data_IF_646107761182
#
_entry.id   IF_646107761182
#
_cell.length_a   1.000
_cell.length_b   1.000
_cell.length_c   1.000
_cell.angle_alpha   90.00
_cell.angle_beta   90.00
_cell.angle_gamma   90.00
#
_symmetry.space_group_name_H-M   'P 1'
#
loop_
_entity.id
_entity.type
_entity.pdbx_description
1 polymer ?
#
# COMPACT_ATOMS: atom_id res chain seq x y z
N UNK A 1 -5.10 6.76 4.35
CA UNK A 1 -3.45 5.79 4.05
C UNK A 1 -3.01 5.64 5.27
N UNK A 2 -2.08 5.03 5.40
CA UNK A 2 -1.54 5.24 7.20
C UNK A 2 -0.01 4.81 6.91
N UNK A 3 0.62 5.37 8.05
CA UNK A 3 2.05 5.72 7.39
C UNK A 3 2.36 6.92 8.74
N UNK A 4 3.95 6.47 9.18
CA UNK A 4 4.35 6.71 9.86
C UNK A 4 4.93 8.39 9.95
N UNK A 5 4.65 9.02 8.77
CA UNK A 5 5.31 10.13 8.27
C UNK A 5 4.55 10.81 7.22
N UNK A 6 4.50 11.98 8.01
CA UNK A 6 3.18 12.82 6.68
C UNK A 6 3.92 12.88 4.88
N UNK A 7 5.19 13.61 5.33
CA UNK A 7 5.56 13.39 4.01
C UNK A 7 5.58 12.16 3.19
N UNK A 8 5.67 11.06 3.99
CA UNK A 8 5.90 9.69 2.93
C UNK A 8 4.26 9.70 2.20
N UNK A 9 3.14 10.27 3.31
CA UNK A 9 1.65 9.89 2.65
C UNK A 9 1.76 10.77 1.50
N UNK A 10 2.04 12.44 1.91
CA UNK A 10 1.82 13.14 0.27
C UNK A 10 2.96 12.88 -0.58
N UNK A 11 3.53 12.52 -0.79
CA UNK A 11 4.18 11.93 -1.64
C UNK A 11 4.40 10.62 -2.35
N UNK A 12 3.14 10.13 -2.13
CA UNK A 12 2.54 8.47 -2.31
C UNK A 12 2.33 8.60 -4.06
N UNK A 13 2.94 8.22 -4.77
CA UNK A 13 2.72 7.78 -5.92
C UNK A 13 0.69 7.06 -6.08
N UNK A 14 0.67 6.68 -5.42
CA UNK A 14 -1.22 6.42 -4.75
C UNK A 14 -1.66 7.69 -5.30
N UNK A 15 -1.30 8.51 -4.65
CA UNK A 15 -2.47 9.95 -4.14
C UNK A 15 -2.86 10.75 -5.58
N UNK A 16 -1.58 10.73 -6.40
CA UNK A 16 -1.56 11.49 -7.89
C UNK A 16 -3.10 11.55 -8.60
N UNK A 17 -3.60 10.33 -8.72
CA UNK A 17 -4.78 9.89 -9.53
C UNK A 17 -5.92 9.73 -8.46
N UNK A 18 -5.80 10.17 -7.50
CA UNK A 18 -7.00 10.29 -6.62
C UNK A 18 -7.20 11.77 -6.62
N UNK A 19 -6.09 13.08 -6.42
CA UNK A 19 -5.94 14.00 -6.14
C UNK A 19 -6.62 14.64 -7.72
N UNK A 20 -6.21 14.09 -8.80
CA UNK A 20 -6.77 14.50 -10.10
C UNK A 20 -7.85 14.35 -10.25
N UNK A 21 -8.99 13.16 -9.37
CA UNK A 21 -9.90 13.00 -9.79
C UNK A 21 -10.94 13.70 -8.68
N UNK A 22 -10.34 14.57 -8.06
CA UNK A 22 -11.11 15.52 -6.74
C UNK A 22 -11.58 14.49 -5.40
N UNK A 23 -11.27 13.38 -5.06
CA UNK A 23 -11.13 12.43 -4.02
C UNK A 23 -10.48 13.47 -2.97
N UNK A 24 -11.35 12.97 -2.13
CA UNK A 24 -10.86 13.51 -0.23
C UNK A 24 -10.56 12.10 0.43
N UNK A 25 -8.74 12.21 0.23
CA UNK A 25 -8.16 11.05 0.95
C UNK A 25 -7.71 11.33 2.52
N UNK A 26 -7.99 10.58 3.37
CA UNK A 26 -7.89 10.82 5.25
C UNK A 26 -6.93 9.54 5.24
N UNK A 27 -5.40 10.62 5.92
CA UNK A 27 -4.15 10.15 6.52
C UNK A 27 -4.39 10.00 7.85
N UNK A 28 -3.89 8.82 8.20
CA UNK A 28 -3.95 8.24 9.49
C UNK A 28 -2.37 8.05 9.77
N UNK A 29 -1.78 8.54 10.92
CA UNK A 29 -0.49 9.04 11.41
C UNK A 29 -0.41 8.13 12.67
N UNK A 30 -1.14 8.11 13.27
CA UNK A 30 -1.15 6.94 14.81
C UNK A 30 -1.02 5.71 14.65
N UNK A 31 -0.21 4.96 15.97
CA UNK A 31 -0.18 3.84 15.57
C UNK A 31 -1.25 2.89 15.84
N UNK A 32 -2.16 3.72 16.61
CA UNK A 32 -4.09 3.38 17.00
C UNK A 32 -4.53 3.23 15.86
N UNK A 33 -4.52 3.72 14.79
CA UNK A 33 -5.50 4.17 13.78
C UNK A 33 -5.24 2.82 12.94
N UNK A 34 -4.21 1.76 12.83
CA UNK A 34 -4.23 1.17 12.30
C UNK A 34 -5.12 -0.54 12.99
N UNK A 35 -5.49 0.01 13.90
CA UNK A 35 -6.17 -1.05 14.36
C UNK A 35 -7.57 -0.33 14.57
N UNK A 36 -7.83 0.49 14.64
CA UNK A 36 -9.11 1.40 14.28
C UNK A 36 -9.76 0.97 13.37
N UNK A 37 -9.09 1.42 12.10
CA UNK A 37 -9.73 1.12 10.77
C UNK A 37 -10.14 -0.73 10.53
N UNK A 38 -9.31 -0.96 11.32
CA UNK A 38 -9.84 -3.12 11.15
C UNK A 38 -11.20 -3.07 12.12
N UNK A 39 -11.80 -2.21 12.70
CA UNK A 39 -13.33 -2.21 13.35
C UNK A 39 -14.06 -1.29 12.67
N UNK A 40 -13.29 -0.34 12.11
CA UNK A 40 -14.39 1.24 11.52
C UNK A 40 -14.39 0.55 9.96
N UNK A 41 -15.22 -0.29 9.23
CA UNK A 41 -15.08 -0.21 8.03
C UNK A 41 -16.23 0.96 7.40
N UNK A 42 -16.98 1.40 8.22
CA UNK A 42 -18.06 2.20 7.83
C UNK A 42 -18.12 3.32 8.87
N UNK A 43 -18.60 4.44 8.24
CA UNK A 43 -19.21 5.53 8.96
C UNK A 43 -20.28 6.84 8.13
N UNK A 44 -21.25 6.37 8.55
CA UNK A 44 -22.51 7.31 8.36
C UNK A 44 -22.69 6.96 6.60
N UNK A 45 -22.82 5.59 6.43
CA UNK A 45 -22.81 4.58 4.96
C UNK A 45 -21.84 4.74 3.76
N UNK A 46 -20.99 4.99 4.65
CA UNK A 46 -19.60 5.38 3.08
C UNK A 46 -18.73 4.13 3.99
N UNK A 47 -18.56 3.07 3.14
CA UNK A 47 -17.13 2.59 3.12
C UNK A 47 -15.98 3.37 2.80
N UNK A 48 -14.66 2.94 3.76
CA UNK A 48 -13.66 3.20 3.81
C UNK A 48 -12.93 2.31 2.78
N UNK A 49 -12.05 2.18 2.06
CA UNK A 49 -11.30 1.88 1.52
C UNK A 49 -10.04 2.12 1.22
N UNK A 50 -9.01 1.35 1.19
CA UNK A 50 -7.97 1.60 1.78
C UNK A 50 -7.08 1.94 0.11
N UNK A 51 -6.18 2.61 -0.05
CA UNK A 51 -5.67 3.13 -1.60
C UNK A 51 -4.70 2.74 -1.70
N UNK A 52 -3.80 1.37 -1.09
CA UNK A 52 -3.20 0.39 -1.22
C UNK A 52 -3.49 -0.98 -1.73
N UNK A 53 -4.91 -1.24 -1.28
CA UNK A 53 -5.59 -2.39 -1.61
C UNK A 53 -5.85 -2.23 -3.15
N UNK A 54 -5.24 -3.82 -3.40
CA UNK A 54 -6.02 -3.70 -5.12
C UNK A 54 -7.01 -3.93 -5.40
N UNK A 55 -8.36 -3.18 -6.28
CA UNK A 55 -9.45 -2.86 -6.21
C UNK A 55 -10.20 -1.39 -6.16
N UNK A 56 -9.35 -0.42 -6.17
CA UNK A 56 -9.92 0.73 -5.95
C UNK A 56 -10.58 1.45 -7.49
N UNK A 57 -12.09 0.87 -6.86
CA UNK A 57 -12.58 1.23 -8.62
C UNK A 57 -13.16 3.18 -8.74
N UNK A 58 -11.83 3.59 -9.36
CA UNK A 58 -12.00 4.71 -9.85
C UNK A 58 -12.88 4.96 -10.83
N UNK A 59 -13.70 4.38 -11.38
CA UNK A 59 -14.55 4.51 -13.14
C UNK A 59 -13.81 3.58 -13.47
N UNK A 60 -14.80 3.73 -14.50
CA UNK A 60 -14.47 2.87 -15.60
C UNK A 60 -13.52 2.99 -16.92
N UNK A 61 -12.54 2.27 -17.02
CA UNK A 61 -11.28 2.26 -17.69
C UNK A 61 -11.85 1.48 -18.68
N UNK A 62 -12.43 1.48 -20.10
CA UNK A 62 -12.39 0.67 -21.06
C UNK A 62 -10.58 0.37 -21.68
N UNK A 63 -10.10 1.14 -21.57
CA UNK A 63 -8.49 0.81 -21.92
C UNK A 63 -7.54 0.10 -21.29
N UNK A 64 -8.05 -0.63 -20.22
CA UNK A 64 -6.75 -0.81 -19.42
C UNK A 64 -7.06 -2.20 -20.10
N UNK A 65 -8.00 -2.62 -20.69
CA UNK A 65 -8.00 -4.26 -21.26
C UNK A 65 -6.79 -4.81 -22.37
N UNK A 66 -6.99 -3.22 -23.46
CA UNK A 66 -5.88 -3.38 -24.70
C UNK A 66 -4.62 -3.01 -24.19
N UNK A 67 -4.35 -2.24 -23.02
CA UNK A 67 -2.88 -2.44 -22.67
C UNK A 67 -2.78 -3.51 -22.33
N UNK A 68 -3.76 -3.96 -21.19
CA UNK A 68 -2.98 -5.56 -20.98
C UNK A 68 -2.50 -6.46 -22.11
N UNK A 69 -3.42 -6.33 -22.72
CA UNK A 69 -3.15 -7.53 -24.00
C UNK A 69 -1.40 -6.48 -24.84
N UNK A 70 -1.67 -5.57 -25.03
CA UNK A 70 -0.76 -4.86 -26.02
C UNK A 70 0.81 -5.42 -25.30
N UNK A 71 0.66 -5.08 -23.72
CA UNK A 71 2.12 -5.06 -22.96
C UNK A 71 2.01 -6.97 -22.75
N UNK A 72 1.76 -7.72 -22.96
CA UNK A 72 1.62 -8.80 -21.99
C UNK A 72 3.06 -9.59 -22.16
N UNK A 73 3.73 -9.25 -23.74
CA UNK A 73 5.29 -9.82 -23.96
C UNK A 73 6.52 -8.75 -22.94
N UNK A 74 5.97 -7.61 -22.52
CA UNK A 74 7.20 -6.94 -21.60
C UNK A 74 6.54 -7.55 -20.40
N UNK A 75 5.54 -7.42 -19.49
CA UNK A 75 5.19 -7.79 -18.63
C UNK A 75 5.70 -9.06 -18.25
N UNK A 76 5.84 -10.30 -18.99
CA UNK A 76 6.20 -11.73 -18.92
C UNK A 76 7.82 -11.75 -19.07
N UNK A 77 8.82 -11.03 -20.00
CA UNK A 77 9.87 -10.37 -20.02
C UNK A 77 10.13 -10.01 -18.24
N UNK A 78 9.79 -8.89 -17.58
CA UNK A 78 9.87 -8.34 -16.20
C UNK A 78 9.76 -9.70 -15.31
N UNK A 79 8.93 -10.12 -15.36
CA UNK A 79 8.83 -11.78 -14.19
C UNK A 79 9.90 -12.65 -14.85
N UNK A 80 10.40 -12.49 -15.65
CA UNK A 80 11.93 -13.64 -15.72
C UNK A 80 12.78 -13.21 -15.66
N UNK A 81 13.12 -11.72 -15.29
CA UNK A 81 14.20 -11.16 -14.80
C UNK A 81 13.51 -10.44 -13.77
N UNK A 82 13.02 -10.32 -13.13
CA UNK A 82 12.79 -10.19 -11.58
C UNK A 82 12.59 -11.54 -10.85
N UNK A 83 12.68 -12.78 -11.34
CA UNK A 83 12.27 -14.16 -10.66
C UNK A 83 13.56 -14.42 -10.02
N UNK A 84 14.62 -13.75 -9.92
CA UNK A 84 15.48 -13.76 -8.75
C UNK A 84 15.33 -13.02 -7.26
N UNK A 85 14.48 -11.87 -7.55
CA UNK A 85 14.11 -11.31 -6.49
C UNK A 85 13.08 -11.25 -5.63
N UNK A 86 12.05 -12.51 -5.50
CA UNK A 86 11.11 -12.45 -5.09
C UNK A 86 9.85 -11.76 -5.36
N UNK A 87 10.03 -11.17 -6.40
CA UNK A 87 8.58 -11.08 -7.11
C UNK A 87 7.17 -11.84 -7.56
N UNK A 88 6.65 -11.61 -6.88
CA UNK A 88 4.93 -12.48 -6.51
C UNK A 88 4.58 -12.12 -7.83
N UNK A 89 3.94 -11.12 -8.52
CA UNK A 89 3.46 -10.83 -9.69
C UNK A 89 3.73 -9.32 -9.92
N UNK A 90 3.72 -9.06 -11.63
CA UNK A 90 3.92 -8.00 -12.39
C UNK A 90 2.96 -7.63 -13.34
N UNK A 91 2.50 -6.55 -13.19
CA UNK A 91 0.98 -6.24 -14.11
C UNK A 91 1.18 -4.27 -14.41
N UNK A 92 0.21 -4.07 -15.21
CA UNK A 92 0.57 -2.70 -15.64
C UNK A 92 -1.10 -2.04 -14.64
N UNK A 93 -0.47 -1.38 -13.73
CA UNK A 93 -1.40 -0.50 -13.05
C UNK A 93 -2.18 0.46 -14.54
N UNK A 94 -3.58 1.06 -13.63
CA UNK A 94 -4.18 1.75 -14.40
C UNK A 94 -4.52 3.07 -13.27
N UNK A 95 -3.43 2.82 -12.05
CA UNK A 95 -4.24 3.77 -10.71
C UNK A 95 -2.82 4.84 -10.74
N UNK A 96 -1.98 4.57 -11.40
CA UNK A 96 -0.85 5.34 -11.42
C UNK A 96 -1.01 6.75 -12.55
N UNK A 97 -0.09 7.87 -12.34
CA UNK A 97 -0.56 8.89 -13.29
C UNK A 97 0.59 9.06 -14.15
N UNK A 98 1.46 9.71 -12.99
CA UNK A 98 3.02 10.51 -13.17
C UNK A 98 4.37 9.85 -12.70
N UNK A 99 4.02 8.67 -12.09
CA UNK A 99 4.81 7.81 -11.52
C UNK A 99 5.27 6.56 -12.85
N UNK A 100 5.79 6.03 -13.20
CA UNK A 100 6.50 5.13 -13.52
C UNK A 100 5.97 3.89 -13.25
N UNK A 101 6.33 3.26 -12.06
CA UNK A 101 6.32 1.96 -11.90
C UNK A 101 6.48 2.41 -10.73
N UNK A 102 5.76 1.66 -9.76
CA UNK A 102 5.76 1.35 -8.05
C UNK A 102 5.37 -0.32 -7.85
N UNK A 103 6.00 -0.38 -6.72
CA UNK A 103 6.38 -2.15 -6.17
C UNK A 103 5.23 -1.83 -4.88
N UNK A 104 4.56 -2.70 -5.30
CA UNK A 104 2.71 -3.18 -4.50
C UNK A 104 3.41 -4.17 -3.51
N UNK A 105 2.73 -4.06 -2.00
CA UNK A 105 3.36 -5.43 -1.45
C UNK A 105 1.99 -6.32 -1.23
N UNK A 106 1.32 -6.92 -2.00
CA UNK A 106 0.18 -7.60 -0.84
C UNK A 106 -0.54 -7.81 0.15
N UNK A 107 0.80 -8.03 1.04
CA UNK A 107 1.01 -8.35 2.47
C UNK A 107 1.50 -6.98 3.29
N UNK A 108 0.83 -5.81 2.91
CA UNK A 108 1.34 -4.40 3.63
C UNK A 108 0.81 -4.68 5.10
N UNK A 109 -0.19 -5.88 5.70
CA UNK A 109 -0.38 -5.63 6.92
C UNK A 109 0.80 -6.64 7.59
N UNK A 110 1.52 -7.45 6.83
CA UNK A 110 2.07 -8.52 7.57
C UNK A 110 3.21 -7.83 7.50
N UNK A 111 3.50 -7.14 6.83
CA UNK A 111 5.46 -6.50 6.68
C UNK A 111 4.92 -5.25 7.20
N UNK A 112 4.17 -4.50 7.99
CA UNK A 112 4.06 -3.47 9.16
C UNK A 112 3.82 -4.27 10.54
N UNK A 113 3.43 -5.53 10.45
CA UNK A 113 3.15 -6.06 11.48
C UNK A 113 4.65 -6.77 12.54
N UNK A 114 5.54 -7.47 10.60
CA UNK A 114 6.85 -7.88 11.40
C UNK A 114 7.57 -6.78 11.95
N UNK A 115 7.53 -5.33 11.28
CA UNK A 115 8.10 -4.23 11.37
C UNK A 115 7.66 -3.46 12.60
N UNK A 116 6.77 -3.94 13.46
CA UNK A 116 5.90 -3.39 14.48
C UNK A 116 6.71 -4.39 15.64
N UNK A 117 6.53 -5.76 15.74
CA UNK A 117 7.16 -7.16 16.45
C UNK A 117 8.61 -6.53 16.38
N UNK A 118 9.43 -6.72 15.30
CA UNK A 118 10.68 -6.00 15.75
C UNK A 118 11.39 -4.90 16.57
N UNK A 119 10.72 -3.40 16.21
CA UNK A 119 10.20 -3.10 17.27
C UNK A 119 9.92 -3.28 19.28
N UNK A 120 9.14 -3.81 19.17
CA UNK A 120 9.00 -4.01 20.37
C UNK A 120 9.59 -5.48 20.87
N UNK A 121 10.34 -6.16 20.42
CA UNK A 121 11.33 -7.10 20.68
C UNK A 121 12.24 -6.51 21.29
N UNK A 122 13.17 -5.59 20.44
CA UNK A 122 14.19 -4.61 21.70
C UNK A 122 13.53 -4.00 22.69
N UNK A 123 12.38 -3.44 23.03
CA UNK A 123 11.95 -1.95 23.50
C UNK A 123 11.79 -3.70 25.05
N UNK A 124 11.67 -4.90 24.79
CA UNK A 124 10.65 -6.13 25.85
C UNK A 124 11.98 -6.48 26.20
N UNK A 125 13.37 -6.73 25.47
CA UNK A 125 14.78 -6.88 25.40
C UNK A 125 15.36 -5.59 26.65
N UNK A 126 15.10 -4.02 26.32
CA UNK A 126 15.43 -3.14 27.00
C UNK A 126 14.74 -3.30 28.85
N UNK A 127 13.33 -3.72 28.89
CA UNK A 127 12.67 -3.25 29.90
C UNK A 127 13.08 -4.70 30.47
N UNK A 128 13.43 -5.82 30.39
CA UNK A 128 14.08 -7.22 31.05
C UNK A 128 15.23 -6.72 31.04
N UNK A 129 16.51 -6.27 30.42
CA UNK A 129 17.62 -5.51 31.33
C UNK A 129 17.08 -4.61 32.83
N UNK A 130 16.14 -4.13 32.38
CA UNK A 130 15.91 -2.77 33.90
C UNK A 130 15.29 -3.27 34.27
N UNK A 131 14.57 -4.88 34.53
CA UNK A 131 14.17 -5.49 35.34
C UNK A 131 14.89 -6.38 36.17
N UNK A 132 16.31 -7.16 35.52
CA UNK A 132 17.00 -7.56 36.21
C UNK A 132 18.03 -7.37 36.72
N UNK A 133 18.33 -5.77 37.05
CA UNK A 133 18.93 -5.17 37.41
C UNK A 133 18.75 -4.59 38.75
#
# INVERSE_FOLDING_TARGET
MISSTLEHLEKSPFLERLEKKGYEVIYFTGQVDDYLMQYMMDYQDKKFQNVFEEGLKLGKESKAKELEESFKELTKWWKSALARENVDDVRISNSLDDTACVVDIKTWMESKYEKYNAGLSGWFESLRMIWEN
#
